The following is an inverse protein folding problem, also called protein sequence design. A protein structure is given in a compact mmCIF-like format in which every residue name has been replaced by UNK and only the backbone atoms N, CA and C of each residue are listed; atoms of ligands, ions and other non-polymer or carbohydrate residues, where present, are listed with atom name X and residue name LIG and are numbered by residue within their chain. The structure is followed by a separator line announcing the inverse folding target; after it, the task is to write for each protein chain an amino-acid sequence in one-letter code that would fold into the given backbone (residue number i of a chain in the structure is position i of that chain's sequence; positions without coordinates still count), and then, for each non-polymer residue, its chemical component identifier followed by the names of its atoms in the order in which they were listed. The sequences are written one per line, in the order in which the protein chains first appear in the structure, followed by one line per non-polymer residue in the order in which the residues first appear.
data_IF_343375178547
#
_entry.id   IF_343375178547
#
_cell.length_a   1.000
_cell.length_b   1.000
_cell.length_c   1.000
_cell.angle_alpha   90.00
_cell.angle_beta   90.00
_cell.angle_gamma   90.00
#
_symmetry.space_group_name_H-M   'P 1'
#
loop_
_entity.id
_entity.type
_entity.pdbx_description
1 polymer ?
#
# COMPACT_ATOMS: atom_id res chain seq x y z
N UNK A 1 3.26 30.14 -27.58
CA UNK A 1 5.11 29.34 -26.89
C UNK A 1 5.53 29.92 -25.48
N UNK A 2 5.41 30.82 -25.12
CA UNK A 2 5.81 31.41 -23.13
C UNK A 2 4.94 30.80 -22.65
N UNK A 3 4.09 31.05 -22.40
CA UNK A 3 2.68 30.12 -21.76
C UNK A 3 2.80 28.99 -21.29
N UNK A 4 3.47 27.96 -22.36
CA UNK A 4 3.50 26.68 -22.04
C UNK A 4 5.08 26.70 -21.49
N UNK A 5 5.98 27.41 -21.68
CA UNK A 5 7.28 27.51 -20.59
C UNK A 5 7.47 28.07 -19.60
N UNK A 6 6.35 28.59 -19.26
CA UNK A 6 6.25 29.10 -17.82
C UNK A 6 5.61 28.38 -16.83
N UNK A 7 4.64 27.36 -17.90
CA UNK A 7 3.61 26.65 -17.27
C UNK A 7 4.56 25.39 -16.48
N UNK A 8 4.98 25.19 -17.46
CA UNK A 8 6.21 24.03 -17.60
C UNK A 8 7.34 24.19 -16.14
N UNK A 9 7.97 25.77 -16.21
CA UNK A 9 8.90 25.98 -15.28
C UNK A 9 8.12 25.96 -13.53
N UNK A 10 6.73 26.60 -13.35
CA UNK A 10 5.92 26.01 -12.18
C UNK A 10 5.99 24.81 -12.21
N UNK A 11 5.57 23.79 -12.69
CA UNK A 11 4.88 22.59 -13.02
C UNK A 11 6.48 21.95 -12.42
N UNK A 12 7.48 21.97 -13.09
CA UNK A 12 8.91 21.35 -12.93
C UNK A 12 9.26 21.93 -10.98
N UNK A 13 8.91 22.84 -10.96
CA UNK A 13 9.23 23.29 -9.19
C UNK A 13 8.30 22.89 -8.40
N UNK A 14 7.12 22.92 -8.74
CA UNK A 14 6.12 22.06 -7.29
C UNK A 14 6.07 20.71 -7.46
N UNK A 15 6.38 19.89 -8.24
CA UNK A 15 6.97 18.38 -8.29
C UNK A 15 8.42 18.72 -7.60
N UNK A 16 8.99 19.02 -8.02
CA UNK A 16 10.85 19.03 -7.34
C UNK A 16 10.19 19.30 -6.04
N UNK A 17 10.17 20.62 -5.55
CA UNK A 17 8.81 20.76 -3.86
C UNK A 17 8.37 19.79 -3.35
N UNK A 18 7.40 19.16 -3.79
CA UNK A 18 6.60 17.97 -3.24
C UNK A 18 7.78 16.56 -3.20
N UNK A 19 8.47 16.52 -3.84
CA UNK A 19 9.88 15.29 -3.56
C UNK A 19 10.52 15.78 -2.76
N UNK A 20 10.97 16.83 -2.32
CA UNK A 20 12.03 17.02 -1.77
C UNK A 20 10.81 16.95 0.37
N UNK A 21 9.90 17.19 0.31
CA UNK A 21 8.84 16.95 1.40
C UNK A 21 9.31 15.99 2.02
N UNK A 22 9.13 15.97 3.62
CA UNK A 22 9.03 14.36 4.45
C UNK A 22 7.41 14.27 3.84
N UNK A 23 7.78 12.94 3.62
CA UNK A 23 6.27 12.19 3.26
C UNK A 23 5.48 11.56 4.67
N UNK A 24 4.87 12.64 5.67
CA UNK A 24 3.78 12.08 6.34
C UNK A 24 3.17 13.07 6.58
N UNK A 25 1.62 11.89 7.52
CA UNK A 25 0.31 12.78 7.43
C UNK A 25 -0.09 13.98 7.67
N UNK A 26 -0.41 14.83 7.55
CA UNK A 26 -0.97 16.44 7.40
C UNK A 26 -1.35 16.37 8.65
N UNK A 27 -0.73 17.55 10.07
CA UNK A 27 -1.57 17.85 11.23
C UNK A 27 -3.01 18.43 11.23
N UNK A 28 -2.56 19.51 10.65
CA UNK A 28 -3.79 20.69 10.61
C UNK A 28 -5.08 20.98 9.40
N UNK A 29 -5.69 21.94 9.59
CA UNK A 29 -6.09 22.16 8.23
C UNK A 29 -5.39 23.04 7.18
N UNK A 30 -4.71 23.94 7.60
CA UNK A 30 -3.83 24.64 6.51
C UNK A 30 -3.19 23.49 5.98
N UNK A 31 -2.55 22.47 7.06
CA UNK A 31 -1.43 21.26 6.23
C UNK A 31 -2.29 20.23 5.28
N UNK A 32 -3.69 19.91 5.26
CA UNK A 32 -4.42 19.31 4.71
C UNK A 32 -4.85 20.32 3.04
N UNK A 33 -4.92 21.87 3.24
CA UNK A 33 -5.15 22.01 1.87
C UNK A 33 -4.06 22.43 1.39
N UNK A 34 -3.28 22.99 1.41
CA UNK A 34 -1.88 22.19 0.98
C UNK A 34 -1.29 21.54 0.45
N UNK A 35 -1.13 20.08 1.43
CA UNK A 35 -1.55 19.14 0.72
C UNK A 35 -2.26 18.63 -0.39
N UNK A 36 -3.45 18.77 -0.67
CA UNK A 36 -4.37 18.85 -1.35
C UNK A 36 -3.63 19.23 -2.51
N UNK A 37 -3.51 20.71 -2.70
CA UNK A 37 -3.15 21.85 -3.31
C UNK A 37 -1.42 21.37 -4.47
N UNK A 38 -1.16 20.88 -3.70
CA UNK A 38 0.59 20.71 -4.15
C UNK A 38 -0.16 19.03 -4.89
N UNK A 39 -0.76 18.18 -4.20
CA UNK A 39 -0.98 17.18 -4.92
C UNK A 39 -1.85 17.05 -6.05
N UNK A 40 -3.12 18.24 -6.33
CA UNK A 40 -4.03 18.34 -7.43
C UNK A 40 -2.29 18.87 -8.34
N UNK A 41 -1.72 20.01 -7.97
CA UNK A 41 -0.70 20.65 -8.88
C UNK A 41 0.35 19.32 -9.76
N UNK A 42 0.61 18.79 -8.80
CA UNK A 42 1.38 17.53 -9.03
C UNK A 42 0.59 16.27 -10.26
N UNK A 43 -0.60 15.91 -10.30
CA UNK A 43 -1.41 15.16 -10.54
C UNK A 43 -2.01 16.46 -11.88
N UNK A 44 -1.80 17.67 -11.78
CA UNK A 44 -2.09 18.27 -12.98
C UNK A 44 -0.76 18.72 -13.73
N UNK A 45 0.44 18.38 -13.28
CA UNK A 45 1.71 18.83 -14.34
C UNK A 45 1.95 17.30 -14.51
N UNK A 46 1.31 15.99 -13.78
CA UNK A 46 2.17 14.82 -14.84
C UNK A 46 0.54 13.88 -15.95
N UNK A 47 -0.52 14.68 -15.50
CA UNK A 47 -1.73 14.05 -16.26
C UNK A 47 -2.39 15.12 -16.94
N UNK A 48 -3.21 16.48 -16.69
CA UNK A 48 -3.48 17.27 -16.84
C UNK A 48 -3.45 18.16 -18.00
N UNK A 49 -1.82 18.75 -18.16
CA UNK A 49 -1.38 19.09 -19.06
C UNK A 49 -0.91 18.55 -20.17
N UNK A 50 -1.28 17.24 -19.99
CA UNK A 50 -1.21 15.89 -21.39
C UNK A 50 -2.71 15.27 -21.46
N UNK A 51 -3.59 15.56 -21.16
CA UNK A 51 -4.66 14.59 -21.22
C UNK A 51 -6.04 15.61 -20.22
N UNK A 52 -7.00 14.95 -20.97
CA UNK A 52 -8.51 15.41 -20.60
C UNK A 52 -8.95 14.91 -19.04
N UNK A 53 -9.40 15.79 -18.23
CA UNK A 53 -10.34 15.29 -16.76
C UNK A 53 -10.96 13.90 -16.35
N UNK A 54 -11.65 13.41 -17.72
CA UNK A 54 -12.32 11.96 -17.90
C UNK A 54 -11.31 10.76 -18.36
N UNK A 55 -10.14 11.41 -18.79
CA UNK A 55 -9.04 10.60 -19.35
C UNK A 55 -8.67 9.38 -18.31
N UNK A 56 -8.42 9.98 -17.42
CA UNK A 56 -8.09 8.75 -16.11
C UNK A 56 -8.83 7.98 -15.28
N UNK A 57 -10.37 8.59 -15.21
CA UNK A 57 -11.01 7.67 -14.48
C UNK A 57 -11.20 6.56 -15.49
N UNK A 58 -11.55 6.86 -17.13
CA UNK A 58 -11.87 6.44 -18.03
C UNK A 58 -11.06 5.11 -18.43
N UNK A 59 -9.49 5.49 -18.33
CA UNK A 59 -8.00 4.32 -18.22
C UNK A 59 -8.35 3.85 -17.38
N UNK A 60 -8.41 4.15 -15.99
CA UNK A 60 -8.52 3.35 -14.87
C UNK A 60 -10.43 2.36 -15.01
N UNK A 61 -10.92 2.72 -15.62
CA UNK A 61 -12.39 1.48 -15.82
C UNK A 61 -12.08 0.99 -17.12
N UNK A 62 -11.50 1.02 -17.84
CA UNK A 62 -11.35 0.32 -19.14
C UNK A 62 -9.93 -0.75 -18.79
N UNK A 63 -8.75 -0.45 -17.93
CA UNK A 63 -7.90 -1.49 -17.28
C UNK A 63 -8.73 -2.40 -16.11
N UNK A 64 -9.68 -2.25 -15.67
CA UNK A 64 -10.40 -2.78 -15.04
C UNK A 64 -11.66 -3.89 -16.06
N UNK A 65 -11.90 -3.43 -16.85
CA UNK A 65 -12.65 -3.95 -18.03
C UNK A 65 -11.44 -4.70 -19.32
N UNK A 66 -10.96 -4.36 -19.30
CA UNK A 66 -10.26 -5.10 -20.47
C UNK A 66 -9.09 -6.08 -20.21
N UNK A 67 -9.43 -7.43 -19.91
CA UNK A 67 -9.27 -8.77 -19.57
C UNK A 67 -7.83 -9.86 -20.55
N UNK A 68 -7.67 -8.50 -21.67
CA UNK A 68 -6.58 -8.95 -22.82
C UNK A 68 -5.68 -8.33 -22.69
N UNK A 69 -5.01 -7.20 -21.70
CA UNK A 69 -3.86 -7.48 -21.32
C UNK A 69 -2.66 -8.54 -20.38
N UNK A 70 -1.34 -8.23 -20.32
CA UNK A 70 -0.58 -8.53 -19.08
C UNK A 70 -1.17 -9.07 -18.38
N UNK A 71 -1.91 -10.07 -17.64
CA UNK A 71 -2.17 -10.13 -16.32
C UNK A 71 -0.83 -10.96 -15.22
N UNK A 72 -0.79 -10.76 -14.20
CA UNK A 72 0.13 -11.37 -13.39
C UNK A 72 0.27 -12.54 -13.46
N UNK A 73 -0.57 -13.49 -13.98
CA UNK A 73 -0.50 -14.85 -14.25
C UNK A 73 -0.23 -15.27 -15.56
N UNK A 74 -0.13 -13.92 -16.79
CA UNK A 74 0.22 -14.81 -17.44
C UNK A 74 2.37 -14.19 -17.63
N UNK A 75 2.25 -13.28 -16.67
CA UNK A 75 4.06 -13.34 -16.77
C UNK A 75 4.40 -13.77 -15.55
N UNK A 76 3.97 -14.81 -14.56
CA UNK A 76 4.11 -16.00 -14.08
C UNK A 76 4.66 -17.08 -15.29
N UNK A 77 3.37 -17.81 -15.82
CA UNK A 77 3.92 -18.45 -16.75
C UNK A 77 4.65 -18.29 -17.72
N UNK A 78 5.86 -17.49 -18.15
CA UNK A 78 6.80 -16.84 -18.85
C UNK A 78 8.16 -16.89 -17.94
N UNK A 79 7.74 -16.61 -16.88
CA UNK A 79 9.40 -16.88 -15.74
C UNK A 79 9.73 -17.59 -15.28
N UNK A 80 10.92 -17.75 -15.58
CA UNK A 80 11.68 -19.44 -15.40
C UNK A 80 11.93 -19.24 -13.66
N UNK A 81 11.36 -18.46 -12.81
CA UNK A 81 11.29 -18.21 -11.06
C UNK A 81 10.26 -18.20 -10.68
N UNK A 82 9.39 -18.84 -11.84
CA UNK A 82 7.98 -18.83 -10.81
C UNK A 82 7.65 -20.57 -10.73
N UNK A 83 7.19 -21.17 -9.63
CA UNK A 83 7.15 -22.36 -9.32
C UNK A 83 5.79 -22.55 -8.90
N UNK A 84 5.14 -23.70 -9.47
CA UNK A 84 4.04 -23.83 -9.52
C UNK A 84 4.15 -24.89 -8.20
N UNK A 85 2.91 -24.23 -6.90
CA UNK A 85 3.15 -24.57 -5.79
C UNK A 85 2.10 -26.43 -5.82
N UNK A 86 2.84 -27.79 -5.71
CA UNK A 86 1.50 -28.23 -5.76
C UNK A 86 1.66 -29.26 -4.21
N UNK A 87 2.61 -29.07 -2.98
CA UNK A 87 2.76 -29.32 -1.92
C UNK A 87 1.26 -29.07 -0.93
N UNK A 88 0.73 -30.43 -0.40
CA UNK A 88 0.18 -30.35 0.64
C UNK A 88 0.46 -29.56 1.72
N UNK A 89 1.22 -29.32 2.28
CA UNK A 89 1.85 -28.70 3.30
C UNK A 89 1.77 -26.95 3.02
N UNK A 90 1.78 -26.48 1.52
CA UNK A 90 1.81 -25.32 1.07
C UNK A 90 0.63 -25.04 1.14
N UNK A 91 -0.53 -26.01 1.08
CA UNK A 91 -2.26 -25.55 0.80
C UNK A 91 -2.44 -25.10 2.51
N UNK A 92 -1.25 -25.40 3.38
CA UNK A 92 -1.74 -25.06 4.99
C UNK A 92 -1.24 -23.50 4.84
N UNK A 93 -0.40 -23.60 4.40
CA UNK A 93 0.08 -21.79 4.95
C UNK A 93 -1.21 -20.98 3.66
N UNK A 94 -1.27 -21.32 2.09
CA UNK A 94 -2.10 -20.57 1.69
C UNK A 94 -3.71 -20.57 2.35
N UNK A 95 -4.12 -21.44 3.08
CA UNK A 95 -5.57 -21.31 3.69
C UNK A 95 -4.48 -20.06 4.92
N UNK A 96 -3.71 -20.19 5.88
CA UNK A 96 -3.69 -19.02 6.62
C UNK A 96 -3.58 -18.03 6.26
N UNK A 97 -3.20 -17.61 4.68
CA UNK A 97 -3.39 -16.28 4.14
C UNK A 97 -4.08 -15.75 3.98
N UNK A 98 -5.35 -17.09 3.39
CA UNK A 98 -6.69 -17.21 3.00
C UNK A 98 -7.60 -16.68 4.25
N UNK A 99 -7.48 -16.84 5.19
CA UNK A 99 -7.63 -16.22 6.23
C UNK A 99 -6.82 -14.86 6.80
N UNK A 100 -6.35 -14.47 6.76
CA UNK A 100 -6.01 -12.89 7.00
C UNK A 100 -6.47 -11.86 5.85
N UNK A 101 -6.78 -12.72 4.52
CA UNK A 101 -6.37 -11.64 3.43
C UNK A 101 -8.45 -11.85 3.94
N UNK A 102 -9.15 -12.22 4.14
CA UNK A 102 -10.45 -12.31 4.62
C UNK A 102 -10.78 -11.69 5.23
N UNK A 103 -10.22 -11.85 6.84
CA UNK A 103 -10.20 -10.82 8.09
C UNK A 103 -10.18 -9.39 7.67
N UNK A 104 -9.20 -8.97 6.82
CA UNK A 104 -8.88 -8.16 6.19
C UNK A 104 -10.04 -7.41 5.26
N UNK A 105 -10.42 -8.23 4.40
CA UNK A 105 -11.89 -7.63 4.04
C UNK A 105 -13.13 -7.84 4.59
N UNK A 106 -13.47 -8.37 5.91
CA UNK A 106 -14.56 -7.91 6.67
C UNK A 106 -14.33 -6.85 7.41
N UNK A 107 -12.72 -6.36 7.97
CA UNK A 107 -12.38 -5.26 8.67
C UNK A 107 -13.01 -3.88 7.61
N UNK A 108 -12.55 -4.19 6.35
CA UNK A 108 -13.26 -3.30 5.37
C UNK A 108 -14.43 -2.93 5.26
N UNK A 109 -15.06 -4.18 4.67
CA UNK A 109 -16.49 -4.07 4.02
C UNK A 109 -17.50 -3.85 5.08
N UNK A 110 -17.35 -4.59 6.46
CA UNK A 110 -18.22 -4.27 7.54
C UNK A 110 -18.30 -3.64 8.77
N UNK A 111 -19.17 -3.46 9.33
CA UNK A 111 -19.37 -2.92 10.63
C UNK A 111 -17.88 -3.28 11.59
N UNK A 112 -17.81 -2.64 12.18
CA UNK A 112 -16.98 -3.56 13.29
C UNK A 112 -17.14 -4.69 13.92
N UNK A 113 -18.38 -4.26 14.96
CA UNK A 113 -19.00 -5.30 15.27
C UNK A 113 -19.20 -7.29 14.78
N UNK A 114 -19.39 -7.03 13.75
CA UNK A 114 -19.32 -7.84 12.32
C UNK A 114 -17.91 -8.82 12.42
N UNK A 115 -17.54 -7.71 12.16
CA UNK A 115 -16.08 -8.49 11.77
C UNK A 115 -15.35 -8.41 12.70
N UNK A 116 -15.51 -8.60 13.60
CA UNK A 116 -14.82 -9.12 14.54
C UNK A 116 -15.42 -10.45 15.54
N UNK A 117 -17.20 -10.17 15.28
CA UNK A 117 -17.48 -11.65 15.32
C UNK A 117 -17.65 -12.70 14.25
N UNK A 118 -17.88 -12.35 12.90
CA UNK A 118 -17.03 -13.02 11.48
C UNK A 118 -15.38 -13.48 11.53
N UNK A 119 -14.70 -12.61 12.16
CA UNK A 119 -13.11 -12.91 12.02
C UNK A 119 -12.53 -13.90 13.42
N UNK A 120 -13.59 -14.04 14.29
CA UNK A 120 -13.48 -15.16 15.52
C UNK A 120 -12.56 -14.43 16.44
N UNK A 121 -12.75 -12.67 16.81
CA UNK A 121 -12.43 -12.42 17.77
C UNK A 121 -13.33 -11.17 18.71
N UNK A 122 -13.15 -11.58 19.88
CA UNK A 122 -13.48 -10.71 20.97
C UNK A 122 -13.60 -9.52 21.15
N UNK A 123 -14.34 -8.67 21.92
CA UNK A 123 -13.61 -7.12 22.21
C UNK A 123 -12.51 -7.18 23.13
N UNK A 124 -11.88 -8.19 24.04
CA UNK A 124 -10.72 -8.31 24.91
C UNK A 124 -9.60 -8.60 23.87
N UNK A 125 -9.97 -8.45 23.04
CA UNK A 125 -8.29 -9.28 21.56
C UNK A 125 -8.45 -7.95 20.95
N UNK A 126 -9.52 -6.35 20.79
CA UNK A 126 -8.84 -5.46 20.37
C UNK A 126 -7.75 -4.26 21.48
N UNK A 127 -6.84 -4.50 20.43
CA UNK A 127 -5.63 -3.72 21.32
C UNK A 127 -5.96 -2.22 21.23
N UNK A 128 -6.00 -2.31 20.08
CA UNK A 128 -6.33 -0.47 19.87
C UNK A 128 -7.11 -0.22 18.59
N UNK A 129 -7.69 0.81 18.50
CA UNK A 129 -8.81 0.86 17.24
C UNK A 129 -8.53 2.66 16.38
N UNK A 130 -8.54 2.96 15.07
CA UNK A 130 -8.50 3.79 14.72
C UNK A 130 -9.91 3.98 13.88
N UNK A 131 -10.62 4.37 14.42
CA UNK A 131 -12.25 3.98 13.16
C UNK A 131 -12.32 5.11 11.99
N UNK A 132 -11.62 6.40 12.09
CA UNK A 132 -11.89 7.29 10.69
C UNK A 132 -11.09 7.44 9.83
N UNK A 133 -10.61 6.88 8.83
CA UNK A 133 -9.90 7.48 7.76
C UNK A 133 -10.06 9.13 7.57
N UNK A 134 -9.22 9.49 7.55
CA UNK A 134 -8.63 10.59 6.89
C UNK A 134 -7.18 10.73 6.02
N UNK A 135 -6.96 12.33 5.47
CA UNK A 135 -5.74 12.08 4.61
C UNK A 135 -4.60 11.61 4.69
N UNK A 136 -3.90 10.40 4.39
CA UNK A 136 -2.50 9.87 4.65
C UNK A 136 -3.00 9.15 5.94
N UNK A 137 -4.33 8.90 6.71
CA UNK A 137 -4.65 8.41 8.25
C UNK A 137 -5.68 7.28 7.69
N UNK A 138 -5.14 6.26 7.57
CA UNK A 138 -5.99 5.09 7.24
C UNK A 138 -6.56 5.02 8.40
N UNK A 139 -7.74 3.98 8.08
CA UNK A 139 -8.89 3.37 9.30
C UNK A 139 -7.51 1.90 9.37
N UNK A 140 -7.01 1.95 10.44
CA UNK A 140 -6.64 0.68 10.98
C UNK A 140 -6.50 0.12 12.99
N UNK A 141 -6.76 -1.08 12.59
CA UNK A 141 -6.71 -2.19 14.07
C UNK A 141 -5.48 -2.25 14.65
N UNK A 142 -5.16 -2.94 15.78
CA UNK A 142 -4.50 -3.95 16.48
C UNK A 142 -5.40 -4.69 17.18
N UNK A 143 -5.20 -6.18 16.84
CA UNK A 143 -5.64 -7.47 17.45
C UNK A 143 -4.71 -8.22 17.87
N UNK A 144 -5.24 -8.99 19.51
CA UNK A 144 -4.52 -9.94 19.90
C UNK A 144 -4.90 -11.25 19.35
N UNK A 145 -4.45 -12.02 18.55
CA UNK A 145 -4.67 -13.72 18.23
C UNK A 145 -4.44 -14.25 19.12
N UNK A 146 -5.03 -15.14 20.40
CA UNK A 146 -4.09 -15.90 21.05
C UNK A 146 -4.29 -17.44 20.51
N UNK A 147 -5.17 -17.61 19.71
CA UNK A 147 -4.88 -19.11 18.67
C UNK A 147 -4.19 -18.90 18.05
N UNK A 148 -3.27 -18.27 17.36
CA UNK A 148 -2.07 -18.01 16.36
C UNK A 148 -0.74 -17.32 16.98
N UNK A 149 -1.20 -17.23 18.47
CA UNK A 149 0.03 -16.18 18.69
C UNK A 149 0.80 -14.92 17.82
N UNK A 150 -0.38 -14.19 17.55
CA UNK A 150 -0.29 -13.00 16.71
C UNK A 150 -0.89 -11.89 16.73
N UNK A 151 -0.31 -10.75 17.33
CA UNK A 151 -0.14 -9.43 17.18
C UNK A 151 -0.59 -8.95 15.52
N UNK A 152 -1.99 -8.97 15.18
CA UNK A 152 -2.44 -8.12 13.95
C UNK A 152 -2.18 -6.78 13.50
N UNK A 153 -1.83 -6.35 12.80
CA UNK A 153 -1.52 -4.82 12.57
C UNK A 153 -2.95 -5.13 11.49
N UNK A 154 -4.39 -4.77 10.90
CA UNK A 154 -5.14 -4.69 10.26
C UNK A 154 -5.20 -3.65 9.87
N UNK A 155 -5.24 -2.81 8.17
CA UNK A 155 -4.57 -1.96 7.52
C UNK A 155 -6.30 -1.88 6.79
N UNK A 156 -7.05 -0.88 6.89
CA UNK A 156 -8.00 -1.07 5.88
C UNK A 156 -7.70 -0.01 4.44
N UNK A 157 -8.27 -1.00 3.45
CA UNK A 157 -7.89 -0.71 1.65
C UNK A 157 -8.87 0.87 1.66
N UNK A 158 -8.90 1.63 0.34
CA UNK A 158 -9.88 2.48 -0.19
C UNK A 158 -11.30 1.98 -0.14
N UNK A 159 -11.73 3.19 0.37
CA UNK A 159 -13.44 3.08 0.03
C UNK A 159 -14.43 4.22 0.13
N UNK A 160 -13.33 5.50 -0.20
CA UNK A 160 -13.79 6.78 -0.33
C UNK A 160 -12.87 7.50 -1.25
N UNK A 161 -13.93 8.91 -2.03
CA UNK A 161 -12.66 9.64 -2.95
C UNK A 161 -11.61 10.21 -2.41
N UNK A 162 -11.74 10.74 -0.60
CA UNK A 162 -10.55 11.15 0.12
C UNK A 162 -9.32 9.85 0.14
N UNK A 163 -9.50 8.54 0.42
CA UNK A 163 -8.40 7.47 0.00
C UNK A 163 -8.03 7.60 -1.39
N UNK A 164 -9.32 7.92 -2.56
CA UNK A 164 -8.41 8.29 -3.79
C UNK A 164 -7.63 9.24 -4.30
N UNK A 165 -7.94 10.34 -3.51
CA UNK A 165 -7.18 11.70 -3.02
C UNK A 165 -5.50 11.08 -2.38
N UNK A 166 -5.29 10.58 -1.43
CA UNK A 166 -4.41 10.00 -0.91
C UNK A 166 -3.67 8.78 -1.95
N UNK A 167 -4.74 8.33 -3.05
CA UNK A 167 -4.25 7.62 -4.17
C UNK A 167 -2.77 8.87 -5.04
N UNK A 168 -4.04 9.63 -5.36
CA UNK A 168 -3.59 10.69 -6.16
C UNK A 168 -1.77 11.36 -5.69
N UNK A 169 -1.67 11.06 -4.24
CA UNK A 169 -0.40 11.71 -4.09
C UNK A 169 0.88 10.29 -4.25
N UNK A 170 0.84 10.08 -5.74
CA UNK A 170 1.65 9.77 -6.29
C UNK A 170 3.07 9.68 -6.41
N UNK A 171 3.34 10.75 -6.06
CA UNK A 171 4.62 10.93 -6.05
C UNK A 171 5.71 9.60 -5.83
N UNK A 172 6.84 9.68 -5.84
CA UNK A 172 7.64 8.54 -5.83
C UNK A 172 8.68 9.28 -4.75
N UNK A 173 8.74 8.98 -3.57
CA UNK A 173 9.27 9.13 -2.57
C UNK A 173 10.99 8.25 -2.23
N UNK A 174 11.84 8.64 -1.88
CA UNK A 174 12.84 8.11 -1.63
C UNK A 174 12.84 6.80 -0.35
N UNK A 175 12.72 5.52 -0.42
CA UNK A 175 12.73 5.11 0.82
C UNK A 175 13.46 4.45 1.33
N UNK A 176 14.15 4.34 2.35
CA UNK A 176 15.62 3.67 2.66
C UNK A 176 15.51 3.16 3.93
N UNK A 177 15.04 2.41 4.27
CA UNK A 177 15.03 1.84 6.15
C UNK A 177 16.06 1.06 6.43
N UNK A 178 16.58 0.91 7.76
CA UNK A 178 17.69 0.25 7.96
C UNK A 178 17.00 -1.07 8.74
N UNK A 179 16.86 -2.32 8.10
CA UNK A 179 16.60 -2.97 8.97
C UNK A 179 16.66 -4.43 9.50
N UNK A 180 16.55 -4.71 10.58
CA UNK A 180 16.60 -5.87 11.16
C UNK A 180 16.12 -7.11 10.76
N UNK A 181 16.48 -8.43 10.66
CA UNK A 181 16.11 -9.75 10.08
C UNK A 181 16.78 -10.79 11.34
N UNK A 182 15.85 -11.35 11.96
CA UNK A 182 16.44 -12.64 13.48
C UNK A 182 17.25 -11.55 14.39
N UNK A 183 16.99 -10.48 14.38
CA UNK A 183 17.82 -9.82 15.64
C UNK A 183 19.38 -8.87 14.97
N UNK A 184 19.55 -9.66 13.83
CA UNK A 184 20.94 -8.87 13.03
C UNK A 184 20.10 -7.84 11.91
N UNK A 185 21.35 -6.77 12.08
CA UNK A 185 21.05 -5.34 11.80
C UNK A 185 21.78 -5.92 10.46
N UNK A 186 20.95 -5.67 9.13
CA UNK A 186 21.35 -5.97 7.71
C UNK A 186 22.19 -4.63 7.03
N UNK A 187 23.14 -4.99 6.86
CA UNK A 187 23.93 -3.42 6.71
C UNK A 187 23.75 -3.30 5.15
N UNK A 188 23.14 -3.51 4.61
CA UNK A 188 23.02 -3.64 2.93
C UNK A 188 21.45 -2.38 3.42
N UNK A 189 21.54 -1.30 3.05
CA UNK A 189 19.97 -0.22 3.70
C UNK A 189 19.63 -0.54 1.71
N UNK A 190 17.73 -1.33 2.24
CA UNK A 190 16.97 -1.13 1.33
C UNK A 190 16.61 0.04 1.08
N UNK A 191 17.29 0.47 -0.49
CA UNK A 191 17.39 1.46 -1.01
C UNK A 191 16.10 1.23 -2.37
N UNK A 192 14.72 2.04 -2.54
CA UNK A 192 13.62 2.17 -3.24
C UNK A 192 12.98 3.50 -3.03
N UNK A 193 12.15 3.19 -4.35
CA UNK A 193 11.14 4.44 -4.54
C UNK A 193 9.67 3.99 -3.62
N UNK A 194 9.16 4.34 -2.72
CA UNK A 194 7.86 3.99 -2.54
C UNK A 194 6.74 5.53 -2.82
N UNK A 195 5.33 5.18 -2.99
CA UNK A 195 4.48 5.80 -3.19
C UNK A 195 3.89 6.85 -1.87
N UNK A 196 4.36 8.01 -2.33
CA UNK A 196 4.48 9.09 -0.76
C UNK A 196 2.96 8.73 -0.16
N UNK A 197 2.41 8.76 -0.96
CA UNK A 197 0.80 8.56 0.21
C UNK A 197 1.08 7.80 0.79
N UNK A 198 1.51 6.58 0.38
CA UNK A 198 1.57 5.19 1.25
C UNK A 198 2.14 4.86 2.67
N UNK A 199 4.22 5.47 1.95
CA UNK A 199 5.00 5.73 2.91
C UNK A 199 4.49 6.58 4.18
N UNK A 200 3.42 8.01 3.67
CA UNK A 200 3.20 8.06 5.10
C UNK A 200 2.22 8.18 5.92
N UNK A 201 1.19 7.39 4.84
CA UNK A 201 0.11 6.43 5.95
C UNK A 201 0.93 5.37 6.66
N UNK A 202 2.00 4.38 6.20
CA UNK A 202 2.70 3.69 7.31
C UNK A 202 3.43 4.47 8.03
N UNK A 203 4.21 5.48 8.23
CA UNK A 203 4.54 6.08 8.87
C UNK A 203 3.74 6.71 10.31
N UNK A 204 2.95 7.04 9.81
CA UNK A 204 1.65 7.47 10.93
C UNK A 204 0.74 6.37 11.31
N UNK A 205 1.04 5.12 10.76
CA UNK A 205 0.65 3.83 11.81
C UNK A 205 1.50 3.26 12.73
N UNK A 206 2.68 3.34 12.21
CA UNK A 206 4.13 3.03 12.74
C UNK A 206 3.87 4.17 14.32
N UNK A 207 4.14 5.18 13.96
CA UNK A 207 4.08 6.44 14.93
C UNK A 207 2.97 5.86 16.35
N UNK A 208 1.84 5.22 15.94
CA UNK A 208 0.41 4.84 16.92
C UNK A 208 0.79 3.65 17.20
N UNK A 209 1.24 2.25 16.33
CA UNK A 209 1.41 0.67 16.74
C UNK A 209 2.36 0.26 17.40
N UNK A 210 3.17 1.04 17.25
CA UNK A 210 4.78 0.58 18.04
C UNK A 210 4.45 0.33 19.42
N UNK A 211 4.17 1.70 20.24
CA UNK A 211 4.00 1.58 21.68
C UNK A 211 2.94 0.16 22.03
N UNK A 212 1.80 -0.09 21.12
CA UNK A 212 0.96 -0.99 21.85
C UNK A 212 1.38 -2.39 21.46
N UNK A 213 2.26 -2.75 20.28
CA UNK A 213 3.17 -3.95 19.75
C UNK A 213 4.42 -4.21 21.12
N UNK A 214 5.32 -2.89 21.40
CA UNK A 214 6.28 -3.33 22.41
C UNK A 214 5.43 -3.69 23.59
N UNK A 215 4.62 -3.32 24.11
CA UNK A 215 4.12 -3.63 25.32
C UNK A 215 3.21 -4.84 25.28
N UNK A 216 2.38 -5.08 24.02
CA UNK A 216 2.01 -6.66 24.36
C UNK A 216 3.34 -8.19 23.92
N UNK A 217 4.18 -7.43 23.00
CA UNK A 217 5.23 -8.64 23.15
C UNK A 217 5.90 -8.09 24.53
N UNK A 218 6.36 -7.50 25.56
CA UNK A 218 6.79 -7.32 26.79
C UNK A 218 5.94 -8.51 27.49
N UNK A 219 5.09 -8.62 27.41
CA UNK A 219 4.06 -9.72 28.02
C UNK A 219 3.51 -11.19 27.24
N UNK A 220 3.89 -11.10 25.50
CA UNK A 220 3.69 -11.98 25.27
C UNK A 220 4.98 -12.29 24.35
N UNK A 221 5.93 -13.19 24.77
CA UNK A 221 7.49 -13.07 23.98
C UNK A 221 6.94 -13.90 22.59
N UNK A 222 6.34 -14.57 22.60
CA UNK A 222 6.41 -15.95 21.69
C UNK A 222 5.34 -15.40 20.53
N UNK A 223 4.82 -14.33 20.63
CA UNK A 223 3.54 -13.43 19.86
C UNK A 223 4.61 -13.32 18.67
N UNK A 224 3.77 -13.35 17.24
CA UNK A 224 4.64 -12.70 16.08
C UNK A 224 3.72 -11.60 15.52
N UNK A 225 4.25 -10.75 14.99
CA UNK A 225 3.50 -9.81 14.50
C UNK A 225 3.57 -9.62 12.73
N UNK A 226 2.01 -9.55 12.55
CA UNK A 226 1.66 -9.69 11.53
C UNK A 226 0.96 -8.57 11.15
N UNK A 227 0.95 -7.97 9.77
CA UNK A 227 0.19 -6.49 9.30
C UNK A 227 0.03 -7.06 8.09
N UNK A 228 -1.46 -6.90 8.04
CA UNK A 228 -2.45 -7.27 6.94
C UNK A 228 -3.15 -5.94 6.12
N UNK A 229 -3.08 -6.11 4.81
CA UNK A 229 -4.06 -4.72 3.71
C UNK A 229 -4.46 -5.57 2.59
N UNK A 230 -5.05 -4.99 2.11
CA UNK A 230 -5.76 -5.36 1.32
C UNK A 230 -5.99 -4.12 0.04
N UNK A 231 -5.42 -4.35 -1.38
CA UNK A 231 -5.40 -2.93 -2.01
C UNK A 231 -4.19 -1.84 -1.85
N UNK A 232 -4.85 -0.91 -1.57
CA UNK A 232 -3.89 0.83 -0.62
C UNK A 232 -3.04 -0.08 0.07
N UNK A 233 -4.27 -0.83 0.89
CA UNK A 233 -3.99 -0.77 2.26
C UNK A 233 -2.73 -2.55 2.38
N UNK A 234 -2.30 -2.96 1.40
CA UNK A 234 -1.61 -3.80 1.27
C UNK A 234 -0.47 -3.62 0.95
N UNK A 235 -0.54 -1.98 0.31
CA UNK A 235 1.05 -2.05 -0.13
C UNK A 235 1.24 -0.66 1.34
N UNK A 236 0.75 -0.31 2.01
CA UNK A 236 0.65 0.43 2.80
C UNK A 236 0.90 -0.74 3.90
N UNK A 237 0.73 -1.90 4.07
CA UNK A 237 1.10 -2.88 5.09
C UNK A 237 2.69 -3.16 4.50
N UNK A 238 3.38 -3.23 3.64
CA UNK A 238 4.09 -3.82 2.93
C UNK A 238 5.13 -2.61 3.38
N UNK A 239 5.20 -1.56 3.27
CA UNK A 239 6.01 -0.29 3.88
C UNK A 239 6.10 -0.34 5.06
N UNK A 240 4.79 -0.66 5.80
CA UNK A 240 4.93 -0.56 7.38
C UNK A 240 5.88 -1.98 8.38
N UNK A 241 5.43 -2.88 7.62
CA UNK A 241 6.18 -4.23 7.78
C UNK A 241 7.92 -3.61 7.71
N UNK A 242 8.63 -2.86 6.60
CA UNK A 242 9.35 -2.84 6.30
C UNK A 242 10.24 -1.81 7.52
N UNK A 243 9.28 -0.84 7.95
CA UNK A 243 9.60 0.83 9.11
C UNK A 243 9.37 -0.27 10.23
N UNK A 244 8.58 -0.75 10.58
CA UNK A 244 8.59 -1.98 11.75
C UNK A 244 9.98 -2.46 12.11
N UNK A 245 10.15 -3.03 10.95
CA UNK A 245 11.55 -4.20 10.85
C UNK A 245 13.05 -2.93 11.66
N UNK A 246 12.52 -2.15 11.28
CA UNK A 246 13.99 -1.28 11.77
C UNK A 246 13.48 -0.72 13.93
N UNK A 247 12.95 -1.87 13.99
CA UNK A 247 12.57 -1.70 15.35
C UNK A 247 13.16 -2.97 15.91
N UNK A 248 14.34 -3.68 16.54
CA UNK A 248 14.95 -5.00 16.50
C UNK A 248 13.75 -5.85 16.89
N UNK A 249 13.08 -5.46 17.98
CA UNK A 249 12.21 -6.33 18.62
C UNK A 249 11.33 -7.04 17.58
N UNK A 250 10.84 -6.52 16.28
CA UNK A 250 10.03 -6.73 15.46
C UNK A 250 10.61 -7.02 14.38
N UNK A 251 12.02 -7.65 14.69
CA UNK A 251 12.67 -8.57 13.31
C UNK A 251 12.30 -9.60 12.94
N UNK A 252 11.27 -10.06 13.60
CA UNK A 252 10.27 -11.22 12.93
C UNK A 252 8.91 -11.10 11.90
N UNK A 253 8.49 -9.31 11.89
CA UNK A 253 7.50 -9.09 11.57
C UNK A 253 7.20 -9.20 10.03
N UNK A 254 6.04 -9.74 9.35
CA UNK A 254 5.59 -10.39 8.31
C UNK A 254 4.10 -9.49 7.69
N UNK A 255 3.89 -9.12 6.61
CA UNK A 255 3.25 -9.14 5.94
C UNK A 255 2.08 -9.74 5.03
N UNK A 256 0.99 -10.21 5.05
CA UNK A 256 0.48 -10.29 3.75
C UNK A 256 -0.43 -9.47 3.64
N UNK A 257 -0.25 -9.01 1.34
CA UNK A 257 -0.96 -7.91 1.25
C UNK A 257 -1.08 -8.27 0.11
N UNK A 258 -1.81 -7.72 -1.11
CA UNK A 258 -2.30 -7.92 -2.39
C UNK A 258 -1.76 -6.66 -2.69
N UNK A 259 -0.27 -6.27 -3.34
CA UNK A 259 0.15 -5.46 -4.25
C UNK A 259 1.45 -5.86 -4.13
N UNK A 260 2.17 -5.50 -5.21
CA UNK A 260 3.64 -5.44 -5.43
C UNK A 260 4.38 -4.44 -5.37
N UNK A 261 5.14 -4.56 -4.14
CA UNK A 261 5.90 -3.02 -4.07
C UNK A 261 6.94 -3.73 -3.01
N UNK A 262 8.48 -3.16 -3.46
CA UNK A 262 9.66 -3.49 -2.92
C UNK A 262 10.18 -5.23 -2.77
N UNK A 263 11.14 -5.14 -3.96
CA UNK A 263 12.34 -5.68 -4.50
C UNK A 263 12.47 -7.19 -3.40
N UNK A 264 13.47 -7.80 -4.24
CA UNK A 264 14.31 -8.86 -3.70
C UNK A 264 14.45 -9.43 -2.27
N UNK A 265 14.57 -8.17 -1.17
CA UNK A 265 15.09 -7.61 0.16
C UNK A 265 13.71 -7.96 0.72
N UNK A 266 12.52 -7.88 0.30
CA UNK A 266 11.10 -8.27 0.91
C UNK A 266 10.45 -9.41 0.48
N UNK A 267 11.42 -10.71 0.17
CA UNK A 267 11.29 -12.25 -0.30
C UNK A 267 10.80 -12.87 0.78
N UNK A 268 11.75 -12.46 2.06
CA UNK A 268 11.82 -13.40 3.46
C UNK A 268 10.85 -12.70 3.79
N UNK A 269 9.69 -11.74 4.35
CA UNK A 269 9.04 -11.38 5.16
C UNK A 269 7.76 -10.38 4.76
N UNK A 270 7.83 -10.17 3.32
CA UNK A 270 6.58 -9.86 2.70
C UNK A 270 6.11 -10.59 1.41
N UNK A 271 4.24 -11.25 1.68
CA UNK A 271 4.03 -11.88 0.80
C UNK A 271 2.86 -11.59 0.28
N UNK A 272 2.78 -11.75 -1.19
CA UNK A 272 1.57 -10.76 -1.95
C UNK A 272 1.54 -11.90 -2.47
N UNK A 273 -0.58 -12.02 -2.53
CA UNK A 273 -1.33 -13.01 -2.77
C UNK A 273 -2.29 -11.81 -3.88
N UNK A 274 -1.73 -12.00 -5.29
CA UNK A 274 -2.85 -11.48 -6.36
C UNK A 274 -3.90 -12.43 -7.03
N UNK A 275 -5.11 -11.77 -6.95
CA UNK A 275 -6.12 -12.68 -7.74
C UNK A 275 -5.77 -12.87 -9.61
N UNK A 276 -5.58 -13.67 -9.61
CA UNK A 276 -5.39 -13.90 -11.26
C UNK A 276 -5.67 -13.01 -12.08
N UNK A 277 -6.79 -12.21 -12.61
CA UNK A 277 -6.92 -10.81 -13.36
C UNK A 277 -6.76 -9.87 -12.36
N UNK A 278 -6.47 -9.53 -11.23
CA UNK A 278 -6.33 -8.28 -10.31
C UNK A 278 -5.50 -7.52 -11.42
N UNK A 279 -5.67 -6.44 -11.61
CA UNK A 279 -5.42 -5.59 -12.24
C UNK A 279 -4.37 -4.44 -11.08
N UNK A 280 -4.94 -4.29 -9.89
CA UNK A 280 -4.30 -3.44 -9.04
C UNK A 280 -2.94 -3.51 -8.97
N UNK A 281 -2.33 -4.76 -8.54
CA UNK A 281 -0.85 -4.62 -8.23
C UNK A 281 -0.38 -4.27 -9.71
N UNK A 282 -0.55 -4.07 -10.76
CA UNK A 282 -0.28 -3.64 -11.89
C UNK A 282 -0.55 -2.24 -12.48
N UNK A 283 -1.53 -1.76 -11.73
CA UNK A 283 -1.70 -0.50 -11.76
C UNK A 283 -0.58 0.78 -11.34
N UNK A 284 -0.28 1.55 -12.16
CA UNK A 284 1.17 2.23 -11.70
C UNK A 284 1.11 3.71 -12.34
N UNK A 285 1.77 4.84 -12.36
CA UNK A 285 1.79 5.77 -13.05
C UNK A 285 2.23 5.58 -14.77
N UNK A 286 3.06 4.57 -14.84
CA UNK A 286 3.72 4.49 -15.66
C UNK A 286 2.94 3.15 -17.21
N UNK A 287 1.93 2.22 -16.28
CA UNK A 287 0.97 1.34 -17.13
C UNK A 287 0.15 2.43 -17.65
N UNK A 288 -0.64 3.49 -16.66
CA UNK A 288 -1.62 4.44 -17.13
C UNK A 288 -1.09 5.05 -18.44
N UNK A 289 0.04 5.71 -17.98
CA UNK A 289 1.04 6.38 -19.08
C UNK A 289 1.06 5.77 -20.81
N UNK A 290 1.50 4.73 -20.71
CA UNK A 290 1.55 3.67 -21.92
C UNK A 290 0.16 3.68 -22.30
N UNK A 291 -1.07 3.63 -21.34
CA UNK A 291 -2.45 3.34 -21.87
C UNK A 291 -3.31 3.85 -22.63
N UNK A 292 -3.01 5.21 -22.16
CA UNK A 292 -3.58 6.36 -22.65
C UNK A 292 -2.45 6.79 -23.92
N UNK A 293 -1.59 6.20 -24.63
CA UNK A 293 -1.15 6.76 -25.38
C UNK A 293 -1.81 5.36 -26.32
N UNK A 294 -1.76 4.56 -26.15
CA UNK A 294 -2.50 3.57 -27.07
C UNK A 294 -3.55 3.37 -27.55
N UNK A 295 -4.51 3.91 -26.21
CA UNK A 295 -6.28 3.43 -26.44
C UNK A 295 -6.75 4.95 -26.81
N UNK A 296 -6.03 5.90 -26.85
CA UNK A 296 -6.80 7.49 -26.72
C UNK A 296 -6.25 8.09 -27.59
N UNK A 297 -4.99 7.33 -28.74
CA UNK A 297 -4.75 7.89 -30.22
C UNK A 297 -6.01 8.75 -30.86
N UNK A 298 -5.86 10.19 -30.59
CA UNK A 298 -6.52 10.78 -31.46
C UNK A 298 -6.47 9.77 -33.19
N UNK A 299 -7.24 9.41 -33.80
CA UNK A 299 -7.22 9.18 -35.20
C UNK A 299 -7.56 10.95 -35.73
N UNK A 300 -6.34 10.58 -36.03
CA UNK A 300 -6.35 11.81 -36.63
C UNK A 300 -6.62 11.68 -38.36
N UNK A 301 -7.82 12.47 -38.87
CA UNK A 301 -8.07 12.26 -40.10
C UNK A 301 -7.13 12.12 -40.98
N UNK A 302 -6.79 11.14 -42.07
CA UNK A 302 -5.65 10.98 -43.32
C UNK A 302 -6.24 11.98 -44.16
#
# INVERSE_FOLDING_TARGET
MILSRVAKGVVKGAATKLEQRPAEAPQSLPDIVFTLAEAIRFFYSETLGKWHLLDLPRAILFSIMDKSKKTVPMECGVRSDCVQLKDPELLKELYELKKCLTRTMLFSKKSFRVFLFAAGFSKEDVLFRKKRARLLKPAFTVIRDKESNCLFVFIRGTQSIRDTLTDAIGAPVSFSPYIYIDGELKKNMVSGHGHRGMVAAAGWIKKHCTPILLDELRKNKDYQIKVVGHSLGGGTAALLTYMLREVKQFSSCTSASVSSELSEFGKAFIISVINDLDVVPTLSAYSVDGFIREVLKPVLPT
#
